data_IF_457706328560
#
_entry.id   IF_457706328560
#
_cell.length_a   1.000
_cell.length_b   1.000
_cell.length_c   1.000
_cell.angle_alpha   90.00
_cell.angle_beta   90.00
_cell.angle_gamma   90.00
#
_symmetry.space_group_name_H-M   'P 1'
#
loop_
_entity.id
_entity.type
_entity.pdbx_description
1 polymer ?
#
# COMPACT_ATOMS: atom_id res chain seq x y z
N UNK A 1 -14.14 -17.87 18.68
CA UNK A 1 -13.17 -18.51 17.22
C UNK A 1 -14.38 -17.80 16.43
N UNK A 2 -14.10 -16.65 15.35
CA UNK A 2 -15.56 -15.92 15.22
C UNK A 2 -14.84 -15.54 13.48
N UNK A 3 -16.43 -15.74 13.03
CA UNK A 3 -16.54 -15.63 11.39
C UNK A 3 -15.99 -14.34 11.02
N UNK A 4 -15.64 -13.45 11.41
CA UNK A 4 -15.34 -12.15 11.22
C UNK A 4 -14.31 -12.31 9.56
N UNK A 5 -13.95 -13.29 9.52
CA UNK A 5 -12.88 -13.25 8.55
C UNK A 5 -12.99 -13.14 6.73
N UNK A 6 -14.58 -13.37 7.08
CA UNK A 6 -14.56 -13.78 5.70
C UNK A 6 -15.30 -12.03 4.76
N UNK A 7 -14.90 -11.15 5.11
CA UNK A 7 -15.22 -9.83 4.33
C UNK A 7 -14.16 -9.16 4.34
N UNK A 8 -13.11 -9.48 4.04
CA UNK A 8 -12.17 -8.53 3.75
C UNK A 8 -12.17 -7.41 2.54
N UNK A 9 -13.09 -6.52 3.06
CA UNK A 9 -13.18 -5.42 1.78
C UNK A 9 -11.90 -5.04 1.21
N UNK A 10 -11.55 -4.84 -0.06
CA UNK A 10 -10.51 -4.86 -0.79
C UNK A 10 -9.51 -3.84 -0.33
N UNK A 11 -10.22 -2.73 -0.03
CA UNK A 11 -9.80 -1.39 0.35
C UNK A 11 -8.73 -2.02 2.00
N UNK A 12 -9.20 -2.86 2.67
CA UNK A 12 -8.38 -3.02 3.65
C UNK A 12 -7.47 -4.07 3.65
N UNK A 13 -7.28 -5.01 2.82
CA UNK A 13 -6.29 -6.10 2.15
C UNK A 13 -5.10 -5.02 1.52
N UNK A 14 -5.85 -3.84 0.63
CA UNK A 14 -4.60 -3.14 -0.10
C UNK A 14 -3.87 -2.32 0.59
N UNK A 15 -4.45 -1.22 1.64
CA UNK A 15 -4.06 -1.20 2.60
C UNK A 15 -2.93 -1.88 3.94
N UNK A 16 -3.07 -3.02 4.19
CA UNK A 16 -2.17 -3.65 4.71
C UNK A 16 -0.75 -4.44 3.53
N UNK A 17 -1.55 -4.50 2.75
CA UNK A 17 -0.38 -5.14 1.65
C UNK A 17 0.35 -3.67 1.15
N UNK A 18 -0.02 -2.32 1.52
CA UNK A 18 0.88 -0.80 1.62
C UNK A 18 1.25 -0.75 2.53
N UNK A 19 0.67 -1.23 3.79
CA UNK A 19 2.08 -0.63 5.42
C UNK A 19 2.36 -2.21 6.16
N UNK A 20 2.58 -3.09 4.88
CA UNK A 20 3.24 -4.15 5.19
C UNK A 20 5.00 -3.71 5.90
N UNK A 21 5.14 -4.27 6.98
CA UNK A 21 6.66 -4.62 7.54
C UNK A 21 7.09 -5.53 8.02
N UNK A 22 8.18 -5.81 7.39
CA UNK A 22 8.30 -7.54 8.31
C UNK A 22 9.87 -6.97 9.28
N UNK A 23 9.61 -7.47 10.08
CA UNK A 23 10.53 -7.01 11.54
C UNK A 23 11.86 -8.20 11.25
N UNK A 24 12.03 -9.27 10.19
CA UNK A 24 13.16 -10.25 10.57
C UNK A 24 14.15 -9.65 9.29
N UNK A 25 14.79 -9.75 9.40
CA UNK A 25 15.94 -9.69 8.66
C UNK A 25 16.18 -9.94 7.11
N UNK A 26 15.85 -11.24 6.96
CA UNK A 26 15.57 -12.14 6.19
C UNK A 26 14.49 -11.66 5.00
N UNK A 27 13.40 -11.27 5.36
CA UNK A 27 11.97 -10.97 4.74
C UNK A 27 11.89 -9.81 4.34
N UNK A 28 12.95 -8.80 5.10
CA UNK A 28 12.76 -6.99 5.02
C UNK A 28 12.92 -6.41 3.88
N UNK A 29 13.43 -7.20 2.81
CA UNK A 29 13.21 -6.91 2.00
C UNK A 29 11.79 -6.62 0.74
N UNK A 30 11.17 -7.58 1.62
CA UNK A 30 9.57 -7.60 1.28
C UNK A 30 8.63 -6.67 1.91
N UNK A 31 9.13 -6.15 2.82
CA UNK A 31 8.35 -4.65 3.60
C UNK A 31 8.00 -3.86 2.34
N UNK A 32 6.94 -3.29 2.18
CA UNK A 32 6.51 -2.27 1.17
C UNK A 32 6.45 -0.63 2.06
N UNK A 33 6.53 -1.15 3.60
CA UNK A 33 7.11 0.58 4.29
C UNK A 33 8.43 -0.08 5.10
N UNK A 34 9.15 0.86 5.28
CA UNK A 34 10.07 0.84 5.90
C UNK A 34 10.24 2.20 6.99
N UNK A 35 10.47 1.97 8.13
CA UNK A 35 10.47 3.27 9.24
C UNK A 35 11.98 3.53 9.44
N UNK A 36 12.63 4.73 8.97
CA UNK A 36 13.84 5.55 8.64
C UNK A 36 14.21 5.71 9.88
N UNK A 37 13.27 6.65 10.68
CA UNK A 37 13.66 7.56 11.82
C UNK A 37 12.28 8.16 12.34
N UNK A 38 12.50 8.25 13.99
CA UNK A 38 11.43 8.48 14.35
C UNK A 38 11.90 9.33 15.67
N UNK A 39 11.50 10.83 15.81
CA UNK A 39 11.92 12.01 16.41
C UNK A 39 10.79 12.37 17.37
N UNK A 40 10.75 11.67 18.70
CA UNK A 40 9.55 12.03 19.39
C UNK A 40 8.26 11.55 18.62
N UNK A 41 7.56 12.50 18.35
CA UNK A 41 6.10 12.67 17.68
C UNK A 41 6.09 12.65 15.94
N UNK A 42 7.01 12.57 15.58
CA UNK A 42 7.19 12.62 14.12
C UNK A 42 8.11 11.57 13.83
N UNK A 43 7.85 10.37 13.05
CA UNK A 43 7.88 9.62 12.20
C UNK A 43 8.09 9.37 10.68
N UNK A 44 9.52 9.10 10.20
CA UNK A 44 9.64 8.90 8.96
C UNK A 44 9.16 7.70 8.33
N UNK A 45 8.56 7.10 7.20
CA UNK A 45 8.44 6.06 6.44
C UNK A 45 9.04 5.61 5.18
N UNK A 46 9.61 5.28 4.85
CA UNK A 46 9.57 4.85 2.99
C UNK A 46 8.89 4.26 2.46
N UNK A 47 8.23 4.19 1.64
CA UNK A 47 6.87 3.44 1.01
C UNK A 47 7.88 2.95 -0.48
N UNK A 48 7.91 1.54 -0.80
CA UNK A 48 8.24 1.13 -2.04
C UNK A 48 7.30 1.52 -3.22
N UNK A 49 7.24 2.45 -3.73
CA UNK A 49 6.15 3.00 -5.00
C UNK A 49 6.57 2.21 -6.37
N UNK A 50 7.25 1.22 -6.20
CA UNK A 50 7.92 0.87 -7.43
C UNK A 50 6.76 0.21 -8.38
N UNK A 51 5.76 -0.31 -8.33
CA UNK A 51 3.92 -0.71 -8.80
C UNK A 51 3.17 0.30 -8.58
N UNK A 52 3.41 1.18 -7.87
CA UNK A 52 2.16 2.22 -7.32
C UNK A 52 2.84 3.57 -8.48
N UNK A 53 3.54 3.58 -9.00
CA UNK A 53 3.74 5.13 -9.88
C UNK A 53 4.03 5.00 -11.05
N UNK A 54 3.42 6.03 -11.78
CA UNK A 54 3.38 6.26 -13.13
C UNK A 54 4.11 5.72 -14.07
N UNK A 55 5.31 5.29 -13.34
CA UNK A 55 6.11 4.30 -14.17
C UNK A 55 6.40 3.50 -15.14
N UNK A 56 5.20 2.36 -14.48
CA UNK A 56 4.74 1.08 -15.11
C UNK A 56 3.45 1.03 -15.52
N UNK A 57 3.80 0.29 -17.12
CA UNK A 57 2.20 0.48 -17.83
C UNK A 57 1.14 -0.73 -16.95
N UNK A 58 0.13 -0.25 -16.45
CA UNK A 58 -1.05 -0.63 -15.54
C UNK A 58 -0.91 -0.42 -14.34
N UNK A 59 0.24 0.64 -13.93
CA UNK A 59 -0.05 1.18 -12.56
C UNK A 59 -0.70 1.21 -12.08
N UNK A 60 -1.36 1.01 -10.52
CA UNK A 60 -2.65 1.23 -9.87
C UNK A 60 -2.84 2.49 -9.53
N UNK A 61 -1.83 3.79 -9.96
CA UNK A 61 -2.37 5.11 -9.82
C UNK A 61 -3.16 4.87 -11.37
N UNK A 62 -2.58 4.83 -12.81
CA UNK A 62 -3.18 4.77 -13.81
C UNK A 62 -4.74 4.22 -13.99
N UNK A 63 -5.11 2.96 -13.08
CA UNK A 63 -6.18 2.38 -12.65
C UNK A 63 -6.99 3.08 -12.47
N UNK A 64 -6.25 4.20 -11.52
CA UNK A 64 -7.57 4.59 -10.16
C UNK A 64 -7.94 5.85 -10.78
N UNK A 65 -6.62 6.55 -11.65
CA UNK A 65 -7.58 8.06 -12.53
C UNK A 65 -8.15 7.81 -13.87
N UNK A 66 -8.12 6.53 -13.93
CA UNK A 66 -8.92 5.76 -15.21
C UNK A 66 -10.23 5.82 -14.87
N UNK A 67 -10.19 5.06 -13.79
CA UNK A 67 -11.69 4.96 -13.40
C UNK A 67 -12.78 6.19 -12.85
N UNK A 68 -11.76 7.21 -12.02
CA UNK A 68 -11.88 9.11 -11.60
C UNK A 68 -12.53 9.59 -12.92
N UNK A 69 -11.56 9.16 -13.83
CA UNK A 69 -11.76 10.34 -15.05
C UNK A 69 -13.26 9.73 -15.71
N UNK A 70 -13.58 8.22 -15.94
CA UNK A 70 -15.02 7.64 -16.18
C UNK A 70 -15.72 8.08 -15.26
N UNK A 71 -15.62 8.26 -14.53
CA UNK A 71 -16.89 8.53 -13.34
C UNK A 71 -17.05 10.10 -13.22
N UNK A 72 -16.51 11.02 -13.56
CA UNK A 72 -16.48 12.64 -13.95
C UNK A 72 -17.17 12.63 -15.07
N UNK A 73 -16.56 12.12 -16.15
CA UNK A 73 -16.84 11.79 -17.65
C UNK A 73 -18.63 11.16 -17.65
N UNK A 74 -19.45 10.71 -16.80
CA UNK A 74 -20.33 9.73 -16.61
C UNK A 74 -21.12 10.67 -16.19
#
# INVERSE_FOLDING_TARGET
MDECCMVVQPTTLFENMMHREFQERETRHLSRKFTEWVYGPVHSSLYDLTSLDSYEKNSVLEIVYSIYIIRIKS
#
